data_IF_148628105978
#
_entry.id   IF_148628105978
#
_cell.length_a   1.000
_cell.length_b   1.000
_cell.length_c   1.000
_cell.angle_alpha   90.00
_cell.angle_beta   90.00
_cell.angle_gamma   90.00
#
_symmetry.space_group_name_H-M   'P 1'
#
loop_
_entity.id
_entity.type
_entity.pdbx_description
1 polymer ?
#
# COMPACT_ATOMS: atom_id res chain seq x y z
N UNK A 1 -32.60 -29.29 -57.10
CA UNK A 1 -31.34 -29.11 -56.79
C UNK A 1 -30.83 -28.34 -58.10
N UNK A 2 -30.39 -26.81 -58.09
CA UNK A 2 -29.71 -26.03 -59.18
C UNK A 2 -28.38 -26.81 -58.94
N UNK A 3 -28.00 -26.56 -60.08
CA UNK A 3 -26.25 -26.66 -60.58
C UNK A 3 -25.68 -25.28 -60.88
N UNK A 4 -24.53 -25.42 -59.54
CA UNK A 4 -23.37 -24.03 -59.78
C UNK A 4 -23.13 -24.25 -61.09
N UNK A 5 -22.64 -22.50 -61.85
CA UNK A 5 -21.81 -22.41 -62.86
C UNK A 5 -20.16 -22.57 -62.12
N UNK A 6 -19.62 -23.21 -63.20
CA UNK A 6 -18.55 -23.90 -62.82
C UNK A 6 -17.30 -21.97 -63.60
N UNK A 7 -16.70 -21.52 -62.73
CA UNK A 7 -16.19 -20.57 -63.30
C UNK A 7 -14.66 -20.01 -64.00
N UNK A 8 -14.41 -20.14 -65.06
CA UNK A 8 -12.77 -20.27 -65.90
C UNK A 8 -11.84 -20.16 -65.28
N UNK A 9 -11.00 -21.21 -65.64
CA UNK A 9 -9.74 -20.68 -65.10
C UNK A 9 -8.55 -19.65 -65.29
N UNK A 10 -8.04 -19.27 -64.50
CA UNK A 10 -7.03 -18.60 -64.15
C UNK A 10 -6.15 -18.14 -65.40
N UNK A 11 -6.12 -17.05 -66.46
CA UNK A 11 -4.79 -17.44 -67.42
C UNK A 11 -3.59 -16.71 -66.36
N UNK A 12 -1.62 -17.77 -66.57
CA UNK A 12 -0.64 -17.38 -66.18
C UNK A 12 -0.64 -16.59 -66.33
N UNK A 13 0.49 -15.66 -65.81
CA UNK A 13 0.92 -14.09 -66.20
C UNK A 13 2.19 -14.80 -67.24
N UNK A 14 2.43 -13.91 -67.95
CA UNK A 14 3.34 -13.99 -69.48
C UNK A 14 4.51 -13.75 -68.25
N UNK A 15 5.75 -14.43 -69.21
CA UNK A 15 7.13 -14.24 -68.35
C UNK A 15 7.64 -12.69 -67.88
N UNK A 16 7.42 -11.64 -68.85
CA UNK A 16 7.54 -10.39 -68.67
C UNK A 16 6.88 -9.66 -67.67
N UNK A 17 5.64 -10.48 -67.44
CA UNK A 17 3.99 -9.48 -66.39
C UNK A 17 5.33 -10.55 -65.10
N UNK A 18 5.66 -11.67 -64.97
CA UNK A 18 6.44 -12.06 -63.76
C UNK A 18 7.41 -11.62 -63.72
N UNK A 19 8.73 -10.81 -64.70
CA UNK A 19 9.58 -10.61 -64.27
C UNK A 19 9.28 -8.74 -64.06
N UNK A 20 8.65 -8.01 -64.09
CA UNK A 20 7.71 -6.88 -63.55
C UNK A 20 7.49 -7.08 -62.24
N UNK A 21 6.39 -7.89 -62.36
CA UNK A 21 6.36 -8.36 -60.80
C UNK A 21 7.18 -8.87 -59.30
N UNK A 22 8.18 -9.38 -59.87
CA UNK A 22 9.34 -9.89 -59.02
C UNK A 22 10.22 -8.51 -58.83
N UNK A 23 10.12 -7.87 -59.69
CA UNK A 23 11.21 -6.66 -59.47
C UNK A 23 9.69 -5.46 -59.04
N UNK A 24 9.27 -5.31 -59.22
CA UNK A 24 7.95 -4.35 -58.22
C UNK A 24 8.06 -4.62 -56.71
N UNK A 25 8.25 -6.43 -56.55
CA UNK A 25 8.20 -6.70 -55.12
C UNK A 25 9.87 -6.68 -54.71
N UNK A 26 10.84 -6.76 -54.94
CA UNK A 26 12.27 -6.25 -54.58
C UNK A 26 12.11 -4.80 -53.96
N UNK A 27 11.43 -3.93 -55.22
CA UNK A 27 11.61 -2.41 -54.87
C UNK A 27 10.47 -2.60 -53.77
N UNK A 28 9.43 -3.23 -53.28
CA UNK A 28 8.66 -2.96 -52.33
C UNK A 28 9.88 -2.83 -50.80
N UNK A 29 10.05 -4.58 -51.08
CA UNK A 29 11.35 -5.09 -50.01
C UNK A 29 12.56 -3.57 -49.26
N UNK A 30 13.11 -3.60 -50.74
CA UNK A 30 14.02 -2.31 -50.41
C UNK A 30 13.40 -1.06 -49.73
N UNK A 31 12.15 -0.89 -50.28
CA UNK A 31 11.38 0.37 -49.88
C UNK A 31 11.53 0.06 -47.90
N UNK A 32 10.85 -1.23 -47.60
CA UNK A 32 10.52 -1.27 -46.59
C UNK A 32 11.43 -2.02 -45.17
N UNK A 33 12.84 -2.19 -46.27
CA UNK A 33 14.30 -2.15 -45.39
C UNK A 33 14.57 -1.23 -44.97
N UNK A 34 14.39 0.58 -46.01
CA UNK A 34 14.24 1.74 -45.45
C UNK A 34 14.13 2.26 -44.53
N UNK A 35 12.55 2.32 -44.63
CA UNK A 35 11.58 2.38 -43.71
C UNK A 35 11.69 1.50 -41.94
N UNK A 36 12.64 0.17 -42.21
CA UNK A 36 12.76 -0.08 -40.97
C UNK A 36 13.52 0.24 -40.36
N UNK A 37 14.71 0.47 -40.99
CA UNK A 37 16.02 1.13 -40.72
C UNK A 37 15.58 2.62 -39.93
N UNK A 38 14.79 3.38 -40.21
CA UNK A 38 14.76 4.50 -39.92
C UNK A 38 13.41 4.61 -39.10
N UNK A 39 12.58 3.18 -38.47
CA UNK A 39 12.27 2.81 -37.52
C UNK A 39 13.06 2.58 -36.25
N UNK A 40 14.49 1.41 -36.61
CA UNK A 40 15.57 1.44 -35.62
C UNK A 40 16.06 2.57 -35.17
N UNK A 41 16.64 3.27 -35.91
CA UNK A 41 16.96 4.64 -35.40
C UNK A 41 16.06 5.87 -34.48
N UNK A 42 14.85 5.99 -35.01
CA UNK A 42 13.81 6.35 -33.80
C UNK A 42 13.86 5.68 -32.30
N UNK A 43 13.57 4.46 -32.51
CA UNK A 43 13.68 3.56 -31.51
C UNK A 43 14.92 3.88 -30.50
N UNK A 44 16.23 3.77 -31.57
CA UNK A 44 16.97 4.17 -30.62
C UNK A 44 17.32 5.50 -29.78
N UNK A 45 16.89 6.74 -30.56
CA UNK A 45 16.28 7.29 -29.73
C UNK A 45 15.52 7.93 -28.87
N UNK A 46 14.43 7.04 -28.91
CA UNK A 46 13.26 7.04 -27.94
C UNK A 46 14.38 6.17 -26.50
N UNK A 47 15.16 5.41 -26.85
CA UNK A 47 15.41 4.12 -26.16
C UNK A 47 16.37 5.32 -25.05
N UNK A 48 17.38 6.43 -25.93
CA UNK A 48 18.44 7.54 -25.23
C UNK A 48 17.36 8.34 -24.40
N UNK A 49 16.58 8.42 -24.75
CA UNK A 49 15.29 9.43 -24.71
C UNK A 49 15.09 9.28 -22.96
N UNK A 50 14.87 7.64 -23.06
CA UNK A 50 14.06 6.92 -21.98
C UNK A 50 15.44 6.85 -21.09
N UNK A 51 16.60 6.53 -21.45
CA UNK A 51 18.09 6.21 -20.63
C UNK A 51 18.03 7.95 -19.97
N UNK A 52 17.91 8.69 -20.93
CA UNK A 52 18.03 10.14 -20.15
C UNK A 52 17.00 10.73 -18.94
N UNK A 53 15.83 10.14 -19.68
CA UNK A 53 14.56 10.37 -18.52
C UNK A 53 14.86 8.90 -17.37
N UNK A 54 14.98 8.50 -17.29
CA UNK A 54 15.74 7.35 -15.88
C UNK A 54 17.29 8.49 -15.35
N UNK A 55 17.94 8.87 -16.10
CA UNK A 55 18.98 9.83 -15.48
C UNK A 55 18.35 10.99 -15.00
N UNK A 56 17.43 11.33 -15.44
CA UNK A 56 17.01 13.01 -15.46
C UNK A 56 15.42 12.35 -15.27
N UNK A 57 14.98 12.03 -13.48
CA UNK A 57 14.08 12.11 -13.10
C UNK A 57 14.61 13.45 -11.90
N UNK A 58 15.17 14.37 -12.77
CA UNK A 58 15.25 15.59 -11.20
C UNK A 58 14.29 15.48 -10.85
N UNK A 59 14.52 15.15 -9.71
CA UNK A 59 13.37 15.71 -8.52
C UNK A 59 12.86 17.12 -8.48
N UNK A 60 13.85 18.24 -8.97
CA UNK A 60 13.79 19.68 -9.13
C UNK A 60 12.51 19.58 -10.12
N UNK A 61 12.62 19.33 -11.14
CA UNK A 61 11.97 19.13 -12.80
C UNK A 61 10.64 18.62 -12.23
N UNK A 62 10.45 17.66 -11.49
CA UNK A 62 9.18 16.77 -10.99
C UNK A 62 8.46 17.67 -9.92
N UNK A 63 9.55 18.07 -9.13
CA UNK A 63 8.47 19.50 -7.94
C UNK A 63 8.23 21.09 -8.45
N UNK A 64 9.38 21.09 -9.34
CA UNK A 64 8.65 22.22 -9.85
C UNK A 64 7.37 21.76 -11.10
N UNK A 65 7.60 20.95 -11.95
CA UNK A 65 6.25 20.57 -12.90
C UNK A 65 4.88 20.59 -11.87
N UNK A 66 4.82 19.64 -10.29
CA UNK A 66 4.22 19.44 -9.56
C UNK A 66 4.15 20.84 -9.09
N UNK A 67 4.92 21.74 -8.54
CA UNK A 67 4.81 23.23 -8.08
C UNK A 67 3.88 23.97 -9.19
N UNK A 68 3.90 23.64 -11.07
CA UNK A 68 3.79 24.41 -11.46
C UNK A 68 2.13 23.55 -12.45
N UNK A 69 1.62 22.84 -11.71
CA UNK A 69 0.53 21.78 -11.94
C UNK A 69 -0.34 22.82 -10.71
N UNK A 70 -0.08 23.70 -10.12
CA UNK A 70 -0.72 24.15 -8.67
C UNK A 70 -0.57 25.21 -8.29
N UNK A 71 -0.45 25.99 -9.55
CA UNK A 71 -0.27 27.63 -9.25
C UNK A 71 -1.35 27.68 -7.75
N UNK A 72 -1.00 28.47 -7.55
CA UNK A 72 -1.91 29.02 -5.93
C UNK A 72 -3.30 29.43 -6.29
N UNK A 73 -3.32 29.96 -7.36
CA UNK A 73 -4.66 30.37 -7.74
C UNK A 73 -5.41 29.41 -8.77
N UNK A 74 -5.32 28.48 -8.93
CA UNK A 74 -6.09 27.84 -9.86
C UNK A 74 -6.32 26.36 -8.45
N UNK A 75 -5.24 26.58 -7.47
CA UNK A 75 -5.73 25.38 -6.50
C UNK A 75 -7.29 26.36 -5.72
N UNK A 76 -6.92 28.09 -5.36
CA UNK A 76 -8.13 28.50 -4.73
C UNK A 76 -9.07 28.52 -5.68
N UNK A 77 -9.13 28.57 -7.07
CA UNK A 77 -10.15 28.52 -7.68
C UNK A 77 -10.42 27.48 -7.67
N UNK A 78 -9.69 26.32 -8.13
CA UNK A 78 -10.32 25.17 -7.75
C UNK A 78 -11.33 24.72 -6.07
N UNK A 79 -10.69 24.87 -5.27
CA UNK A 79 -11.23 24.90 -3.89
C UNK A 79 -12.75 25.67 -3.64
N UNK A 80 -12.46 26.50 -4.58
CA UNK A 80 -13.87 27.54 -4.67
C UNK A 80 -14.98 27.05 -5.20
N UNK A 81 -14.64 26.09 -5.98
CA UNK A 81 -15.92 25.29 -6.93
C UNK A 81 -15.82 23.92 -6.34
N UNK A 82 -14.73 23.79 -5.71
CA UNK A 82 -14.95 22.36 -5.13
C UNK A 82 -16.16 22.04 -4.09
N UNK A 83 -17.00 20.71 -4.45
CA UNK A 83 -18.02 20.66 -3.17
C UNK A 83 -17.94 20.12 -1.60
N UNK A 84 -18.74 20.95 -0.85
CA UNK A 84 -18.55 20.80 0.76
C UNK A 84 -17.43 18.91 1.08
N UNK A 85 -18.10 18.06 0.17
CA UNK A 85 -18.22 16.63 0.98
C UNK A 85 -16.31 16.64 -0.24
N UNK A 86 -16.20 17.13 -1.26
CA UNK A 86 -14.85 16.90 -2.31
C UNK A 86 -13.74 17.79 -0.70
N UNK A 87 -13.61 18.14 -0.09
CA UNK A 87 -12.59 19.03 0.46
C UNK A 87 -12.17 18.14 1.82
N UNK A 88 -13.47 16.93 2.16
CA UNK A 88 -12.72 15.94 3.08
C UNK A 88 -11.76 15.59 3.00
N UNK A 89 -10.90 15.19 4.03
CA UNK A 89 -9.48 14.31 3.68
C UNK A 89 -9.17 13.77 4.73
N UNK A 90 -8.16 12.85 4.28
CA UNK A 90 -7.67 11.78 6.02
C UNK A 90 -6.29 12.06 5.55
N UNK A 91 -5.25 12.38 6.58
CA UNK A 91 -3.89 12.48 6.63
C UNK A 91 -3.36 11.19 7.19
N UNK A 92 -1.99 10.72 6.22
CA UNK A 92 -2.04 8.95 6.37
C UNK A 92 -0.52 9.14 6.65
N UNK A 93 0.14 8.30 7.39
CA UNK A 93 1.98 8.87 8.25
C UNK A 93 1.91 7.18 8.40
N UNK A 94 3.26 7.70 7.74
CA UNK A 94 4.13 5.95 8.18
C UNK A 94 5.84 6.47 7.80
N UNK A 95 6.60 5.80 8.30
CA UNK A 95 7.99 6.01 8.43
C UNK A 95 8.42 4.90 7.46
N UNK A 96 9.67 5.70 6.54
CA UNK A 96 10.39 4.83 5.42
C UNK A 96 11.89 4.66 6.29
N UNK A 97 12.24 3.75 6.34
CA UNK A 97 13.52 3.82 6.34
C UNK A 97 14.53 4.38 5.00
N UNK A 98 15.41 5.40 4.92
CA UNK A 98 16.57 5.44 4.17
C UNK A 98 18.36 5.32 4.30
N UNK A 99 18.54 5.03 3.26
CA UNK A 99 20.14 5.21 3.70
C UNK A 99 20.93 6.24 3.87
N UNK A 100 21.93 6.05 5.15
CA UNK A 100 22.16 7.27 5.63
C UNK A 100 23.29 7.88 4.57
N UNK A 101 23.03 8.84 3.74
CA UNK A 101 24.21 9.25 3.33
C UNK A 101 24.07 10.76 3.04
N UNK A 102 25.68 11.67 3.02
CA UNK A 102 25.72 12.56 2.85
C UNK A 102 26.03 13.62 1.12
N UNK A 103 24.89 14.05 0.75
CA UNK A 103 25.51 14.70 -0.64
C UNK A 103 25.23 15.83 -0.64
N UNK A 104 25.94 16.57 -1.49
CA UNK A 104 26.19 18.16 -1.94
C UNK A 104 25.02 18.63 -3.15
N UNK A 105 24.20 19.24 -2.74
CA UNK A 105 23.60 19.69 -3.59
C UNK A 105 23.97 21.01 -4.24
N UNK A 106 24.48 20.84 -5.51
CA UNK A 106 25.04 22.33 -6.17
C UNK A 106 24.70 23.21 -6.68
N UNK A 107 23.07 22.45 -6.82
CA UNK A 107 22.30 24.08 -7.56
C UNK A 107 21.75 24.89 -6.20
N UNK A 108 21.35 24.03 -4.87
CA UNK A 108 20.98 24.59 -3.64
C UNK A 108 22.26 25.07 -2.78
N UNK A 109 23.35 25.17 -3.02
CA UNK A 109 24.80 25.20 -2.59
C UNK A 109 24.38 24.61 -0.99
N UNK A 110 23.94 23.50 -0.90
CA UNK A 110 24.19 22.68 0.42
C UNK A 110 24.09 21.24 0.63
N UNK A 111 24.58 20.80 1.70
CA UNK A 111 24.60 19.21 1.69
C UNK A 111 23.60 19.35 2.87
N UNK A 112 22.74 17.93 2.03
CA UNK A 112 21.96 17.09 2.66
C UNK A 112 22.01 15.82 2.94
N UNK A 113 21.44 15.16 3.80
CA UNK A 113 21.56 13.88 4.40
C UNK A 113 21.69 13.70 5.90
N UNK A 114 21.67 15.15 6.38
CA UNK A 114 21.36 15.09 7.67
C UNK A 114 19.46 15.03 8.21
N UNK A 115 19.55 15.00 9.44
CA UNK A 115 18.03 15.12 10.10
C UNK A 115 17.54 16.62 9.71
N UNK A 116 16.55 16.93 9.38
CA UNK A 116 16.27 18.45 9.09
C UNK A 116 14.55 17.74 9.34
N UNK A 117 14.16 18.71 10.17
CA UNK A 117 12.28 18.75 10.17
C UNK A 117 11.78 19.99 9.87
N UNK A 118 12.25 20.66 8.76
CA UNK A 118 12.13 21.82 7.82
C UNK A 118 12.27 22.86 9.19
N UNK A 119 11.52 24.57 8.80
CA UNK A 119 12.02 25.69 9.11
C UNK A 119 13.31 25.73 10.26
N UNK A 120 14.11 25.08 9.51
CA UNK A 120 15.63 25.06 10.41
C UNK A 120 16.11 24.44 12.02
N UNK A 121 15.27 23.54 11.64
CA UNK A 121 15.39 22.46 13.25
C UNK A 121 16.14 21.01 12.23
N UNK A 122 17.21 21.84 12.52
CA UNK A 122 18.70 20.54 12.49
C UNK A 122 19.33 19.77 13.76
N UNK A 123 19.23 18.81 13.62
CA UNK A 123 20.63 18.31 14.65
C UNK A 123 21.49 19.33 14.61
N UNK A 124 22.11 19.26 13.60
CA UNK A 124 23.89 19.80 13.45
C UNK A 124 23.34 21.44 12.63
N UNK A 125 24.22 22.33 13.60
CA UNK A 125 23.80 23.43 13.11
C UNK A 125 25.35 23.79 12.01
N UNK A 126 25.00 23.10 10.65
CA UNK A 126 25.90 23.91 9.39
C UNK A 126 25.42 24.92 9.06
N UNK A 127 25.19 26.33 8.96
CA UNK A 127 24.85 27.67 8.31
C UNK A 127 24.82 27.00 6.63
N UNK A 128 23.45 26.80 6.28
CA UNK A 128 23.39 26.99 4.35
C UNK A 128 21.84 27.62 4.88
N UNK A 129 21.51 28.13 4.20
CA UNK A 129 20.18 28.97 3.96
C UNK A 129 19.23 28.34 3.12
N UNK A 130 18.44 27.57 3.10
CA UNK A 130 17.50 27.30 2.30
C UNK A 130 16.32 26.59 2.88
N UNK A 131 15.27 27.46 2.80
CA UNK A 131 13.89 26.82 2.97
C UNK A 131 13.14 26.12 1.72
N UNK A 132 13.55 24.59 2.15
CA UNK A 132 12.34 23.94 1.34
C UNK A 132 12.24 22.17 1.91
N UNK A 133 10.97 21.61 2.31
CA UNK A 133 10.93 20.62 3.25
C UNK A 133 10.83 19.24 2.77
N UNK A 134 12.19 18.56 2.90
CA UNK A 134 11.79 16.61 3.39
C UNK A 134 11.88 16.46 4.58
N UNK A 135 10.89 15.90 5.43
CA UNK A 135 11.59 15.96 7.02
C UNK A 135 12.11 14.40 6.90
N UNK A 136 13.42 14.24 7.32
CA UNK A 136 14.46 13.01 7.29
C UNK A 136 14.74 13.14 8.37
N UNK A 137 14.73 12.21 9.19
CA UNK A 137 14.71 11.85 10.50
C UNK A 137 16.15 10.84 10.68
N UNK A 138 17.40 11.16 11.52
CA UNK A 138 17.99 10.07 12.08
C UNK A 138 18.13 8.72 13.01
N UNK A 139 16.22 8.91 12.93
CA UNK A 139 15.92 7.51 13.39
C UNK A 139 14.29 7.78 13.83
N UNK A 140 13.43 7.08 14.74
CA UNK A 140 12.04 7.14 14.50
C UNK A 140 11.57 8.52 15.01
N UNK A 141 10.80 9.06 14.91
CA UNK A 141 10.15 10.38 15.37
C UNK A 141 9.86 10.71 16.61
N UNK A 142 10.46 11.74 17.57
CA UNK A 142 9.99 11.48 18.77
C UNK A 142 8.71 11.68 19.18
N UNK A 143 7.41 11.16 19.78
CA UNK A 143 6.02 11.61 19.49
C UNK A 143 5.64 12.91 20.07
N UNK A 144 6.42 13.70 20.68
CA UNK A 144 6.03 15.12 20.83
C UNK A 144 6.08 15.89 19.51
N UNK A 145 7.30 15.27 19.01
CA UNK A 145 7.19 16.38 17.50
C UNK A 145 6.23 15.12 16.48
N UNK A 146 6.13 14.53 16.16
CA UNK A 146 4.83 13.52 15.39
C UNK A 146 3.80 14.15 15.56
N UNK A 147 3.12 14.77 16.93
CA UNK A 147 1.97 15.38 17.58
C UNK A 147 2.38 16.61 17.06
N UNK A 148 3.67 17.78 17.41
CA UNK A 148 3.45 18.96 16.72
C UNK A 148 3.11 19.20 15.05
N UNK A 149 3.81 18.17 14.46
CA UNK A 149 4.13 18.43 12.94
C UNK A 149 2.56 17.62 12.45
N UNK A 150 1.71 16.75 13.42
CA UNK A 150 0.32 16.66 12.58
C UNK A 150 -0.29 17.42 13.09
N UNK A 151 -0.09 18.48 14.10
CA UNK A 151 -1.59 19.54 14.61
C UNK A 151 -1.00 20.49 13.24
N UNK A 152 0.07 20.98 13.04
CA UNK A 152 0.60 22.02 12.18
C UNK A 152 -0.07 21.23 10.30
N UNK A 153 -0.06 20.15 10.22
CA UNK A 153 -0.66 19.71 9.10
C UNK A 153 -2.05 20.31 9.22
N UNK A 154 -2.76 19.75 9.96
CA UNK A 154 -4.02 20.13 9.80
C UNK A 154 -4.77 21.42 9.88
N UNK A 155 -3.53 21.56 10.19
CA UNK A 155 -3.76 23.66 10.12
C UNK A 155 -3.86 24.51 8.92
N UNK A 156 -2.36 23.63 8.41
CA UNK A 156 -2.38 24.21 7.07
C UNK A 156 -3.21 23.63 6.32
N UNK A 157 -4.05 22.63 6.11
CA UNK A 157 -4.90 21.61 5.08
C UNK A 157 -6.42 22.85 5.67
N UNK A 158 -6.69 22.90 7.43
CA UNK A 158 -7.30 23.90 6.94
C UNK A 158 -7.53 25.44 6.42
N UNK A 159 -6.39 26.03 6.41
CA UNK A 159 -6.18 26.87 6.01
C UNK A 159 -6.17 26.95 4.36
N UNK A 160 -5.51 25.76 3.78
CA UNK A 160 -6.20 25.56 2.20
C UNK A 160 -7.61 25.35 1.78
N UNK A 161 -8.44 25.35 2.78
CA UNK A 161 -10.33 25.27 2.73
C UNK A 161 -10.06 23.41 3.00
N UNK A 162 -9.50 22.52 3.19
CA UNK A 162 -9.77 21.40 3.45
C UNK A 162 -9.63 21.06 5.36
N UNK A 163 -10.56 20.05 5.07
CA UNK A 163 -11.10 19.17 6.18
C UNK A 163 -10.63 17.73 6.30
N UNK A 164 -9.67 17.88 7.36
CA UNK A 164 -9.00 16.84 7.84
C UNK A 164 -10.22 16.01 8.53
N UNK A 165 -11.28 15.01 8.04
CA UNK A 165 -11.80 14.13 9.04
C UNK A 165 -10.94 12.87 9.85
N UNK A 166 -10.35 12.30 9.08
CA UNK A 166 -9.45 10.98 9.76
C UNK A 166 -8.30 11.03 9.59
N UNK A 167 -7.47 10.23 10.57
CA UNK A 167 -5.80 10.17 10.64
C UNK A 167 -5.67 8.72 10.60
N UNK A 168 -4.53 8.83 9.58
CA UNK A 168 -4.47 6.89 9.76
C UNK A 168 -3.34 6.85 10.48
N UNK A 169 -2.81 5.82 11.16
CA UNK A 169 -1.21 5.75 11.58
C UNK A 169 -1.05 3.76 12.00
N UNK A 170 0.03 3.59 12.19
CA UNK A 170 0.82 2.29 12.24
C UNK A 170 0.48 2.03 13.93
N UNK A 171 0.84 0.72 14.43
CA UNK A 171 1.18 0.85 16.08
C UNK A 171 2.11 0.96 16.64
N UNK A 172 3.56 1.75 15.72
CA UNK A 172 4.35 2.39 16.56
C UNK A 172 4.24 2.68 17.30
N UNK A 173 5.32 2.42 18.45
CA UNK A 173 5.57 3.09 19.88
C UNK A 173 5.15 4.84 19.66
N UNK A 174 5.82 5.14 19.38
CA UNK A 174 6.00 6.47 18.79
C UNK A 174 4.55 7.32 18.48
N UNK A 175 3.13 6.76 17.89
CA UNK A 175 2.37 6.81 16.93
C UNK A 175 1.03 6.59 18.23
N UNK A 176 1.11 5.22 19.06
CA UNK A 176 0.76 5.33 20.32
C UNK A 176 0.64 6.16 21.22
N UNK A 177 1.63 6.35 21.73
CA UNK A 177 2.21 7.13 22.62
C UNK A 177 2.05 8.89 21.89
N UNK A 178 1.59 9.06 20.84
CA UNK A 178 1.44 10.36 20.72
C UNK A 178 0.01 10.18 20.64
N UNK A 179 -0.72 8.97 20.37
CA UNK A 179 -2.43 9.36 20.30
C UNK A 179 -2.71 9.42 21.64
N UNK A 180 -2.20 8.69 22.73
CA UNK A 180 -2.45 8.58 24.24
C UNK A 180 -2.67 10.32 24.83
N UNK A 181 -1.05 10.90 24.55
CA UNK A 181 -1.47 12.04 24.77
C UNK A 181 -2.00 13.08 24.03
N UNK A 182 -2.45 12.79 22.68
CA UNK A 182 -4.06 13.31 22.46
C UNK A 182 -4.98 13.02 22.94
N UNK A 183 -5.65 12.24 23.87
CA UNK A 183 -6.27 11.19 24.83
C UNK A 183 -7.24 10.77 23.91
N UNK A 184 -6.81 9.82 22.92
CA UNK A 184 -7.58 9.10 22.55
C UNK A 184 -7.57 8.01 23.11
N UNK A 185 -8.61 7.32 23.29
CA UNK A 185 -8.90 6.25 23.93
C UNK A 185 -9.82 5.09 22.72
N UNK A 186 -10.71 3.73 23.13
CA UNK A 186 -10.85 2.98 22.86
C UNK A 186 -12.43 3.18 22.26
N UNK A 187 -12.75 3.99 23.71
CA UNK A 187 -14.45 4.67 23.17
C UNK A 187 -14.17 5.90 22.69
N UNK A 188 -12.86 6.49 22.72
CA UNK A 188 -13.17 7.82 22.35
C UNK A 188 -11.98 7.99 21.12
N UNK A 189 -11.96 7.57 19.95
CA UNK A 189 -11.21 6.86 18.79
C UNK A 189 -11.26 8.61 18.02
N UNK A 190 -10.87 10.14 18.64
CA UNK A 190 -10.74 10.97 17.82
C UNK A 190 -10.06 11.91 19.50
N UNK A 191 -9.41 12.99 18.23
CA UNK A 191 -8.95 14.00 19.24
C UNK A 191 -8.77 15.12 18.27
N UNK A 192 -9.41 16.59 19.41
CA UNK A 192 -9.75 17.78 18.67
C UNK A 192 -8.52 18.39 18.32
N UNK A 193 -8.62 19.45 16.86
CA UNK A 193 -7.86 20.46 17.10
C UNK A 193 -8.61 21.60 16.50
N UNK A 194 -8.36 22.84 17.25
CA UNK A 194 -9.08 23.92 16.91
C UNK A 194 -10.67 23.48 17.03
N UNK A 195 -11.38 23.05 18.00
CA UNK A 195 -13.07 22.55 17.57
C UNK A 195 -13.01 22.04 16.64
N UNK A 196 -12.71 20.87 15.51
CA UNK A 196 -12.71 19.91 14.50
C UNK A 196 -12.59 18.72 15.65
N UNK A 197 -12.78 17.87 14.81
CA UNK A 197 -12.72 16.26 15.77
C UNK A 197 -12.08 15.68 14.39
N UNK A 198 -11.07 15.08 14.61
CA UNK A 198 -10.52 14.17 13.77
C UNK A 198 -10.09 12.67 14.04
N UNK A 199 -11.11 11.86 13.56
CA UNK A 199 -11.26 10.68 13.50
C UNK A 199 -10.05 9.54 13.71
N UNK A 200 -9.53 8.80 14.64
CA UNK A 200 -8.17 8.18 14.74
C UNK A 200 -8.21 6.31 14.37
N UNK A 201 -7.75 5.91 13.22
CA UNK A 201 -7.28 4.60 12.58
C UNK A 201 -6.23 4.08 12.55
N UNK A 202 -6.32 2.83 13.64
CA UNK A 202 -4.83 2.08 12.85
C UNK A 202 -4.53 1.23 11.35
N UNK A 203 -3.68 0.90 11.24
CA UNK A 203 -3.94 0.41 9.77
C UNK A 203 -4.27 -1.16 9.81
N UNK A 204 -5.37 -1.05 9.07
CA UNK A 204 -5.59 -2.59 8.90
C UNK A 204 -5.45 -3.41 8.65
N UNK A 205 -4.43 -3.84 7.90
CA UNK A 205 -3.62 -4.72 6.90
C UNK A 205 -2.51 -4.97 8.41
N UNK A 206 -1.70 -3.94 9.12
CA UNK A 206 -0.79 -4.18 10.15
C UNK A 206 -1.31 -4.97 11.11
N UNK A 207 -2.66 -4.58 11.68
CA UNK A 207 -3.75 -5.24 12.53
C UNK A 207 -3.02 -6.74 12.63
N UNK A 208 -3.75 -6.88 11.11
CA UNK A 208 -3.85 -8.42 10.45
C UNK A 208 -2.07 -9.09 11.05
N UNK A 209 -1.33 -8.27 10.22
CA UNK A 209 -0.14 -8.53 10.42
C UNK A 209 0.06 -9.05 12.13
N UNK A 210 -0.37 -8.20 13.01
CA UNK A 210 0.08 -8.14 14.70
C UNK A 210 -0.65 -9.78 14.75
N UNK A 211 -1.72 -9.51 14.60
CA UNK A 211 -2.32 -11.00 15.30
C UNK A 211 -1.92 -12.48 14.82
N UNK A 212 -1.38 -12.72 13.59
CA UNK A 212 -0.40 -13.66 13.28
C UNK A 212 0.54 -13.85 13.92
N UNK A 213 1.26 -12.65 13.61
CA UNK A 213 2.87 -12.38 14.94
C UNK A 213 2.51 -13.00 16.27
N UNK A 214 1.90 -12.70 17.15
CA UNK A 214 1.55 -12.99 18.08
C UNK A 214 1.23 -14.19 18.17
N UNK A 215 0.07 -15.13 17.22
CA UNK A 215 0.04 -16.52 17.55
C UNK A 215 1.37 -16.98 17.53
N UNK A 216 2.03 -16.69 16.36
CA UNK A 216 3.65 -17.34 16.25
C UNK A 216 4.40 -17.32 17.72
N UNK A 217 4.44 -16.35 18.03
CA UNK A 217 5.50 -15.91 19.22
C UNK A 217 4.83 -16.69 20.48
N UNK A 218 3.29 -16.11 20.76
CA UNK A 218 3.19 -16.32 22.21
C UNK A 218 1.72 -17.14 22.58
N UNK A 219 1.45 -17.25 21.02
CA UNK A 219 -0.18 -18.14 20.83
C UNK A 219 -0.95 -17.13 21.95
N UNK A 220 -2.44 -17.99 21.86
CA UNK A 220 -3.21 -17.55 22.63
C UNK A 220 -3.96 -18.03 23.91
N UNK A 221 -4.98 -17.43 24.47
CA UNK A 221 -6.12 -18.35 25.44
C UNK A 221 -7.92 -17.85 24.76
N UNK A 222 -8.48 -18.94 24.47
CA UNK A 222 -9.73 -18.66 24.27
C UNK A 222 -10.57 -19.43 25.09
N UNK A 223 -11.49 -18.94 26.04
CA UNK A 223 -12.45 -19.43 26.53
C UNK A 223 -11.73 -20.37 27.14
N UNK A 224 -10.52 -20.54 28.37
CA UNK A 224 -9.60 -21.39 28.61
C UNK A 224 -9.07 -22.63 28.21
N UNK A 225 -9.18 -22.27 26.87
CA UNK A 225 -8.40 -23.32 25.94
C UNK A 225 -6.94 -22.42 25.09
N UNK A 226 -5.85 -23.34 24.62
CA UNK A 226 -4.31 -22.88 24.47
C UNK A 226 -4.54 -22.99 22.90
N UNK A 227 -4.01 -21.79 22.33
CA UNK A 227 -3.98 -22.07 20.58
C UNK A 227 -2.43 -21.60 20.41
N UNK A 228 -2.06 -22.69 20.70
CA UNK A 228 -0.49 -22.52 19.91
C UNK A 228 0.14 -22.63 18.34
N UNK A 229 1.23 -21.96 17.96
CA UNK A 229 1.48 -22.00 16.37
C UNK A 229 1.56 -23.68 16.42
N UNK A 230 2.29 -24.43 16.78
CA UNK A 230 2.13 -25.89 16.81
C UNK A 230 1.21 -26.40 15.89
N UNK A 231 -0.01 -26.19 16.19
CA UNK A 231 -1.39 -26.38 15.36
C UNK A 231 -1.30 -25.99 13.79
N UNK A 232 -0.58 -24.59 13.75
CA UNK A 232 -0.52 -24.88 12.39
C UNK A 232 0.29 -25.56 11.32
N UNK A 233 2.07 -25.35 12.37
CA UNK A 233 2.60 -26.69 11.53
C UNK A 233 2.38 -27.97 11.63
N UNK A 234 1.52 -28.31 12.65
CA UNK A 234 1.50 -29.42 12.45
C UNK A 234 -0.20 -29.99 11.32
N UNK A 235 -0.77 -28.77 10.73
CA UNK A 235 -1.74 -28.74 9.70
C UNK A 235 -0.98 -28.67 8.54
N UNK A 236 0.33 -28.14 8.49
CA UNK A 236 1.11 -28.09 7.27
C UNK A 236 1.85 -29.18 6.75
N UNK A 237 2.00 -29.73 7.88
CA UNK A 237 2.46 -31.11 7.38
C UNK A 237 1.64 -32.00 7.40
N UNK A 238 0.63 -32.11 7.89
CA UNK A 238 -0.44 -33.04 7.28
C UNK A 238 -0.62 -32.60 5.83
N UNK A 239 -1.27 -31.43 5.66
CA UNK A 239 -1.89 -30.64 3.82
C UNK A 239 -0.56 -31.42 3.14
N UNK A 240 0.85 -30.88 3.46
CA UNK A 240 1.63 -31.16 2.18
C UNK A 240 2.06 -32.17 2.08
N UNK A 241 1.45 -33.63 2.70
CA UNK A 241 1.44 -35.12 2.25
C UNK A 241 0.35 -35.26 1.39
N UNK A 242 -0.78 -34.84 1.05
CA UNK A 242 -2.04 -35.23 0.67
C UNK A 242 -2.11 -35.11 -0.62
N UNK A 243 -2.54 -35.76 -1.60
CA UNK A 243 -2.64 -35.53 -3.48
C UNK A 243 -3.38 -34.13 -3.05
N UNK A 244 -4.77 -33.81 -2.63
CA UNK A 244 -5.54 -32.97 -2.62
C UNK A 244 -5.47 -32.07 -1.18
N UNK A 245 -4.85 -31.09 -1.60
CA UNK A 245 -4.19 -30.09 -0.28
C UNK A 245 -5.92 -28.97 -0.18
N UNK A 246 -5.97 -29.01 0.96
CA UNK A 246 -7.64 -28.44 1.36
C UNK A 246 -7.21 -26.84 1.89
N UNK A 247 -5.75 -26.67 2.21
CA UNK A 247 -5.39 -25.27 2.30
C UNK A 247 -4.10 -25.17 1.36
N UNK A 248 -4.55 -25.17 0.04
CA UNK A 248 -3.78 -24.72 -0.99
C UNK A 248 -2.62 -23.69 -0.96
N UNK A 249 -3.31 -22.74 -0.35
CA UNK A 249 -2.52 -21.39 -0.36
C UNK A 249 -1.55 -21.63 0.73
N UNK A 250 -1.68 -22.00 1.89
CA UNK A 250 -0.50 -22.44 3.30
C UNK A 250 0.72 -23.15 2.52
N UNK A 251 1.80 -22.53 2.29
CA UNK A 251 3.43 -23.07 2.36
C UNK A 251 3.90 -22.93 3.31
N UNK A 252 5.10 -23.47 3.10
CA UNK A 252 6.51 -24.06 4.17
C UNK A 252 6.59 -21.85 4.53
N UNK A 253 6.67 -21.02 3.85
CA UNK A 253 6.65 -19.67 3.90
C UNK A 253 5.64 -18.92 4.72
N UNK A 254 4.36 -19.73 5.07
CA UNK A 254 3.17 -19.20 5.51
C UNK A 254 3.97 -19.14 7.25
N UNK A 255 4.55 -20.82 7.30
CA UNK A 255 4.41 -21.44 8.69
C UNK A 255 6.30 -21.27 9.41
N UNK A 256 7.03 -21.40 8.47
CA UNK A 256 8.33 -20.77 8.78
C UNK A 256 8.86 -19.33 8.07
N UNK A 257 8.08 -18.84 8.22
CA UNK A 257 8.90 -17.17 7.60
C UNK A 257 10.01 -16.57 7.89
N UNK A 258 10.40 -16.86 6.41
CA UNK A 258 12.13 -16.08 5.97
C UNK A 258 11.89 -14.60 6.66
N UNK A 259 13.32 -13.99 6.50
CA UNK A 259 13.35 -12.87 6.65
C UNK A 259 12.67 -11.80 5.76
N UNK A 260 11.60 -10.17 6.60
CA UNK A 260 10.63 -9.85 5.77
C UNK A 260 9.35 -10.31 5.99
N UNK A 261 9.30 -11.66 6.05
CA UNK A 261 8.03 -12.41 5.39
C UNK A 261 6.88 -12.04 6.86
N UNK A 262 7.18 -12.22 8.38
CA UNK A 262 6.56 -11.51 9.21
C UNK A 262 5.74 -9.59 8.49
N UNK A 263 6.55 -9.02 7.44
CA UNK A 263 5.90 -8.33 7.26
C UNK A 263 5.31 -8.13 5.70
N UNK A 264 4.90 -9.36 5.73
CA UNK A 264 3.73 -9.58 3.89
C UNK A 264 2.52 -10.16 4.87
N UNK A 265 1.81 -9.28 4.66
CA UNK A 265 -0.10 -8.97 5.03
C UNK A 265 -0.38 -10.06 4.22
N UNK A 266 -0.28 -10.48 3.04
CA UNK A 266 -1.03 -12.41 2.12
C UNK A 266 -0.79 -12.95 3.00
N UNK A 267 0.74 -13.16 3.67
CA UNK A 267 0.68 -14.32 3.99
C UNK A 267 0.08 -14.71 5.67
N UNK A 268 -0.19 -13.28 6.62
CA UNK A 268 -1.28 -13.40 7.65
C UNK A 268 -2.61 -13.54 7.40
N UNK A 269 -2.89 -13.38 6.27
CA UNK A 269 -4.24 -12.96 5.73
C UNK A 269 -4.72 -14.34 5.73
N UNK A 270 -3.74 -15.46 4.59
CA UNK A 270 -3.81 -16.60 4.51
C UNK A 270 -3.97 -17.74 5.49
N UNK A 271 -2.91 -17.39 6.50
CA UNK A 271 -2.73 -18.11 7.68
C UNK A 271 -4.23 -17.69 8.60
N UNK A 272 -4.85 -16.91 8.34
CA UNK A 272 -6.02 -16.83 9.08
C UNK A 272 -7.24 -16.34 8.11
N UNK A 273 -7.58 -17.87 7.51
CA UNK A 273 -8.08 -18.45 6.30
C UNK A 273 -9.17 -19.43 6.81
N UNK A 274 -10.54 -18.90 6.79
CA UNK A 274 -11.75 -20.02 6.65
C UNK A 274 -11.02 -21.40 6.31
N UNK A 275 -9.93 -21.54 5.10
CA UNK A 275 -9.69 -22.54 4.58
C UNK A 275 -8.78 -23.21 5.74
N UNK A 276 -7.86 -22.54 6.39
CA UNK A 276 -7.09 -22.81 7.66
C UNK A 276 -8.20 -23.72 8.59
N UNK A 277 -8.86 -22.90 9.01
CA UNK A 277 -9.99 -23.18 10.13
C UNK A 277 -10.42 -24.42 10.12
N UNK A 278 -11.13 -24.85 8.65
CA UNK A 278 -11.18 -26.11 8.20
C UNK A 278 -10.56 -27.31 7.93
N UNK A 279 -9.17 -27.09 7.65
CA UNK A 279 -8.08 -27.17 7.67
C UNK A 279 -7.73 -28.50 9.15
N UNK A 280 -7.53 -26.99 10.23
CA UNK A 280 -7.68 -27.25 11.59
C UNK A 280 -8.67 -28.39 12.29
N UNK A 281 -9.98 -28.34 11.71
CA UNK A 281 -11.38 -29.28 12.13
C UNK A 281 -10.86 -30.30 11.73
N UNK A 282 -10.39 -30.95 10.52
CA UNK A 282 -10.42 -31.76 9.43
C UNK A 282 -9.18 -32.37 10.20
N UNK A 283 -8.29 -31.99 10.73
CA UNK A 283 -6.87 -32.25 11.00
C UNK A 283 -7.41 -33.06 12.60
N UNK A 284 -8.08 -32.62 13.43
CA UNK A 284 -8.84 -32.59 14.59
C UNK A 284 -9.28 -34.01 14.31
N UNK A 285 -10.13 -34.12 13.55
CA UNK A 285 -10.89 -35.36 13.11
C UNK A 285 -10.54 -36.82 13.10
N UNK A 286 -9.24 -36.44 11.69
CA UNK A 286 -8.47 -37.43 11.05
C UNK A 286 -7.60 -37.83 12.47
N UNK A 287 -6.93 -36.94 12.99
CA UNK A 287 -6.53 -37.34 14.43
C UNK A 287 -7.18 -37.97 15.36
N UNK A 288 -8.18 -38.13 15.26
CA UNK A 288 -9.37 -38.34 16.31
C UNK A 288 -8.97 -38.04 17.56
N UNK A 289 -8.65 -36.61 17.71
CA UNK A 289 -8.24 -35.82 18.97
C UNK A 289 -9.54 -35.67 20.08
N UNK A 290 -9.14 -36.05 21.31
CA UNK A 290 -10.10 -36.25 22.08
C UNK A 290 -9.46 -35.20 23.71
N UNK A 291 -10.74 -34.64 24.39
CA UNK A 291 -10.36 -33.92 25.89
C UNK A 291 -9.75 -32.65 25.08
N UNK A 292 -8.60 -32.59 26.39
CA UNK A 292 -8.16 -30.63 25.87
C UNK A 292 -7.44 -30.20 24.26
N UNK A 293 -7.09 -31.33 23.75
CA UNK A 293 -6.00 -31.33 22.79
C UNK A 293 -7.12 -30.95 21.52
N UNK A 294 -8.33 -31.68 21.64
CA UNK A 294 -9.56 -31.63 20.65
C UNK A 294 -10.16 -30.16 20.86
N UNK A 295 -10.01 -30.03 21.81
CA UNK A 295 -10.76 -28.20 22.39
C UNK A 295 -9.48 -27.47 22.31
N UNK A 296 -8.29 -27.45 22.14
CA UNK A 296 -7.47 -26.29 21.69
C UNK A 296 -7.24 -26.21 20.01
N UNK A 297 -7.66 -27.33 19.41
CA UNK A 297 -7.48 -27.59 17.88
C UNK A 297 -8.99 -26.58 17.48
N UNK A 298 -10.11 -26.93 17.83
CA UNK A 298 -11.12 -26.56 17.85
C UNK A 298 -11.34 -24.91 18.08
N UNK A 299 -10.96 -24.59 19.10
CA UNK A 299 -10.42 -22.84 19.64
C UNK A 299 -9.58 -22.50 18.19
N UNK A 300 -8.76 -23.11 17.51
CA UNK A 300 -7.49 -22.47 16.52
C UNK A 300 -8.61 -22.01 15.53
N UNK A 301 -9.14 -23.03 15.33
CA UNK A 301 -10.23 -23.07 13.98
C UNK A 301 -11.00 -21.54 14.17
N UNK A 302 -11.93 -21.77 15.56
CA UNK A 302 -12.87 -20.61 15.82
C UNK A 302 -11.98 -19.26 15.49
N UNK A 303 -10.68 -19.30 16.80
CA UNK A 303 -9.98 -18.42 16.03
C UNK A 303 -9.71 -17.62 14.83
N UNK A 304 -9.15 -18.69 13.53
CA UNK A 304 -8.99 -18.44 12.61
C UNK A 304 -10.89 -17.80 11.50
N UNK A 305 -11.84 -18.46 12.06
CA UNK A 305 -13.02 -17.74 11.81
C UNK A 305 -13.36 -16.62 11.85
N UNK A 306 -13.57 -16.48 13.61
CA UNK A 306 -13.74 -15.21 13.95
C UNK A 306 -12.94 -14.64 14.80
N UNK A 307 -11.85 -13.46 14.92
CA UNK A 307 -11.57 -12.71 15.82
C UNK A 307 -12.15 -12.29 16.65
N UNK A 308 -13.13 -12.70 16.90
CA UNK A 308 -13.86 -12.68 18.40
C UNK A 308 -13.43 -13.07 19.95
N UNK A 309 -12.68 -12.53 20.90
CA UNK A 309 -12.12 -12.55 21.78
C UNK A 309 -11.80 -11.40 22.63
N UNK A 310 -11.44 -11.50 24.05
CA UNK A 310 -10.59 -10.43 24.73
C UNK A 310 -8.98 -10.72 24.79
N UNK A 311 -8.38 -10.32 23.55
CA UNK A 311 -7.45 -10.14 23.08
C UNK A 311 -6.99 -9.06 22.47
N UNK A 312 -5.64 -8.39 22.94
CA UNK A 312 -5.00 -7.43 23.39
C UNK A 312 -4.74 -6.80 21.78
N UNK A 313 -4.45 -7.82 20.78
CA UNK A 313 -3.93 -7.65 19.73
C UNK A 313 -5.61 -7.26 18.67
N UNK A 314 -6.76 -7.31 19.46
CA UNK A 314 -7.83 -7.37 18.49
C UNK A 314 -8.12 -6.01 19.14
N UNK A 315 -7.95 -5.51 20.44
CA UNK A 315 -8.26 -4.52 20.34
C UNK A 315 -8.08 -3.06 19.70
N UNK A 316 -6.83 -3.09 18.59
CA UNK A 316 -7.16 -1.59 17.58
C UNK A 316 -7.85 -2.65 16.71
N UNK A 317 -9.01 -3.39 16.16
CA UNK A 317 -9.44 -3.49 15.65
C UNK A 317 -11.15 -3.24 16.05
N UNK A 318 -11.28 -3.61 17.63
CA UNK A 318 -12.35 -2.80 18.31
C UNK A 318 -12.89 -1.17 18.44
N UNK A 319 -11.30 -0.68 18.69
CA UNK A 319 -11.26 0.70 18.29
C UNK A 319 -11.20 1.25 16.67
N UNK A 320 -11.11 0.46 15.65
CA UNK A 320 -11.32 1.14 14.40
C UNK A 320 -12.68 1.01 14.13
N UNK A 321 -13.35 -0.20 14.41
CA UNK A 321 -15.27 -0.47 14.54
C UNK A 321 -15.47 0.67 14.96
N UNK A 322 -15.47 1.07 16.35
CA UNK A 322 -15.85 2.20 17.30
C UNK A 322 -15.79 3.49 16.02
N UNK A 323 -14.23 3.54 15.72
CA UNK A 323 -14.31 4.88 15.20
C UNK A 323 -15.02 5.22 13.20
N UNK A 324 -15.04 3.79 12.60
CA UNK A 324 -15.42 3.65 11.52
C UNK A 324 -17.21 3.93 11.60
N UNK A 325 -17.53 3.59 12.92
CA UNK A 325 -18.98 4.02 13.45
C UNK A 325 -19.15 5.48 13.74
N UNK A 326 -18.28 5.90 14.33
CA UNK A 326 -18.29 7.57 14.30
C UNK A 326 -18.16 8.30 13.29
N UNK A 327 -16.96 8.21 12.36
CA UNK A 327 -17.07 8.88 11.03
C UNK A 327 -18.21 8.59 9.90
N UNK A 328 -18.89 7.10 10.18
CA UNK A 328 -20.30 6.93 9.46
C UNK A 328 -21.28 7.69 9.86
N UNK A 329 -21.67 8.10 11.56
CA UNK A 329 -22.12 8.66 11.43
C UNK A 329 -22.04 10.24 10.68
N UNK A 330 -21.04 11.28 11.20
CA UNK A 330 -20.80 12.32 10.40
C UNK A 330 -21.20 12.68 8.91
N UNK A 331 -20.24 11.34 8.16
CA UNK A 331 -20.55 11.79 7.16
C UNK A 331 -21.73 11.60 6.36
N UNK A 332 -22.54 10.58 7.11
CA UNK A 332 -24.18 10.55 6.89
C UNK A 332 -24.88 11.98 6.96
N UNK A 333 -24.93 12.65 8.50
CA UNK A 333 -25.08 13.22 8.87
C UNK A 333 -25.35 14.68 8.14
N UNK A 334 -24.02 15.11 8.01
CA UNK A 334 -23.64 16.65 7.66
C UNK A 334 -23.43 16.49 6.21
N UNK A 335 -22.70 15.26 5.39
CA UNK A 335 -22.39 15.22 4.09
C UNK A 335 -23.24 14.58 3.13
N UNK A 336 -24.33 13.29 4.12
CA UNK A 336 -25.20 12.50 3.21
C UNK A 336 -24.71 11.81 2.08
N UNK A 337 -23.57 11.28 2.58
CA UNK A 337 -22.79 10.52 1.23
C UNK A 337 -23.61 8.88 1.32
N UNK A 338 -23.78 8.42 0.82
CA UNK A 338 -24.42 7.30 0.67
C UNK A 338 -23.39 6.18 0.75
N UNK A 339 -22.21 6.21 0.81
CA UNK A 339 -21.25 5.03 1.46
C UNK A 339 -20.01 5.48 1.51
N UNK A 340 -19.35 4.55 2.69
CA UNK A 340 -17.91 5.13 2.53
C UNK A 340 -17.42 4.02 2.02
N UNK A 341 -15.96 4.77 1.36
CA UNK A 341 -14.44 3.59 0.67
C UNK A 341 -13.36 3.67 1.66
N UNK A 342 -13.82 2.48 2.74
CA UNK A 342 -13.17 2.02 3.37
C UNK A 342 -11.86 1.51 2.93
N UNK A 343 -11.47 1.08 2.00
CA UNK A 343 -9.95 1.00 1.26
C UNK A 343 -9.03 2.50 1.11
N UNK A 344 -9.89 3.52 1.47
CA UNK A 344 -9.41 4.72 1.47
C UNK A 344 -8.75 5.23 2.74
N UNK A 345 -9.10 4.03 4.04
CA UNK A 345 -8.97 4.03 5.02
C UNK A 345 -7.74 3.30 6.12
N UNK A 346 -6.90 3.16 4.87
CA UNK A 346 -5.48 2.26 5.27
C UNK A 346 -4.34 2.98 4.61
N UNK A 347 -2.88 2.34 5.07
CA UNK A 347 -1.73 3.06 4.62
C UNK A 347 -1.07 2.50 3.49
N UNK A 348 -1.85 1.41 2.85
CA UNK A 348 -1.17 1.06 1.50
C UNK A 348 -1.08 1.96 0.35
N UNK A 349 -1.73 2.75 0.49
CA UNK A 349 -1.37 3.79 -0.99
C UNK A 349 -0.21 4.95 -0.59
N UNK A 350 0.72 4.99 1.08
CA UNK A 350 1.45 5.35 1.15
C UNK A 350 2.95 4.59 0.94
N UNK A 351 2.72 3.15 1.05
CA UNK A 351 3.26 2.30 1.39
C UNK A 351 4.08 1.80 -0.36
N UNK A 352 2.69 1.69 -1.07
CA UNK A 352 2.95 1.82 -2.81
C UNK A 352 3.78 3.07 -3.20
N UNK A 353 3.95 4.45 -2.43
CA UNK A 353 4.50 5.29 -3.20
C UNK A 353 5.90 5.11 -3.08
N UNK A 354 5.97 4.84 -1.50
CA UNK A 354 7.51 4.16 -1.01
C UNK A 354 8.17 2.99 -1.60
N UNK A 355 7.35 2.42 -1.87
CA UNK A 355 7.69 1.37 -2.99
C UNK A 355 7.80 1.72 -4.70
N UNK A 356 7.35 2.46 -5.13
CA UNK A 356 7.75 3.60 -6.31
C UNK A 356 9.16 4.28 -6.02
N UNK A 357 9.01 4.84 -5.39
CA UNK A 357 10.64 5.87 -4.70
C UNK A 357 11.54 4.67 -4.69
N UNK A 358 11.47 3.43 -4.28
CA UNK A 358 12.43 2.27 -4.22
C UNK A 358 13.40 1.68 -5.30
N UNK A 359 12.22 1.84 -6.37
CA UNK A 359 12.27 0.97 -7.22
C UNK A 359 12.79 1.82 -8.61
N UNK A 360 13.04 3.42 -8.14
CA UNK A 360 13.02 4.09 -9.05
C UNK A 360 14.80 4.36 -8.78
#
# INVERSE_FOLDING_TARGET
MPLTPVLPPMALPTGLEAATMEHALKMKVRSLKVQVCKLKTKLREVNQLKITRKACVNKESMIKHLKKLLPAKAYTFAMETTKPVDKICAIITDEISLKQAVHYNEPADRIEGFEDFGRGQRTMPLHSCGRNSSDITSGPIPHTRLQSLLLEAIRELKAAGMECLVFVCDQGSGNCSMLTRLGVTKEKAYFEVDAVRVFCLWDPPHLIKNIRNNWRSSGFMLDGDRIFWAILEELYTYVSKQDSRLCCCLTKKHVHLPPFASMRVRFAAQVLSHSVAVGIKTLAQVKQLTGQAQRNYMAAAKFCENFDGIFNCVEGWQHNIVCLKMIWCVLRERHQVPYLLTNRLNQDCLENAYSAIRGM
#
